data_IF_997335078238
#
_entry.id   IF_997335078238
#
_cell.length_a   1.000
_cell.length_b   1.000
_cell.length_c   1.000
_cell.angle_alpha   90.00
_cell.angle_beta   90.00
_cell.angle_gamma   90.00
#
_symmetry.space_group_name_H-M   'P 1'
#
loop_
_entity.id
_entity.type
_entity.pdbx_description
1 polymer ?
#
# COMPACT_ATOMS: atom_id res chain seq x y z
N UNK A 1 -7.97 29.39 41.09
CA UNK A 1 -7.77 28.02 40.74
C UNK A 1 -8.84 27.49 39.65
N UNK A 2 -8.70 27.91 38.24
CA UNK A 2 -8.96 27.27 36.89
C UNK A 2 -8.75 27.11 35.74
N UNK A 3 -7.20 26.76 35.87
CA UNK A 3 -6.50 27.03 34.36
C UNK A 3 -5.32 25.67 34.70
N UNK A 4 -6.05 24.56 35.15
CA UNK A 4 -5.23 23.74 35.07
C UNK A 4 -5.91 22.39 33.86
N UNK A 5 -7.35 22.60 34.64
CA UNK A 5 -8.09 21.56 33.76
C UNK A 5 -8.48 21.98 32.08
N UNK A 6 -8.33 23.33 31.33
CA UNK A 6 -8.19 23.14 30.22
C UNK A 6 -7.52 23.11 29.47
N UNK A 7 -6.14 22.91 29.91
CA UNK A 7 -4.71 22.93 29.41
C UNK A 7 -4.43 20.91 28.95
N UNK A 8 -5.10 20.14 30.08
CA UNK A 8 -5.16 18.97 30.37
C UNK A 8 -6.10 18.38 28.92
N UNK A 9 -7.42 18.92 29.09
CA UNK A 9 -7.88 18.25 28.17
C UNK A 9 -7.52 18.96 26.52
N UNK A 10 -6.83 19.81 26.33
CA UNK A 10 -6.75 20.26 25.16
C UNK A 10 -4.99 19.58 24.81
N UNK A 11 -4.31 19.43 25.14
CA UNK A 11 -3.52 18.13 25.45
C UNK A 11 -3.83 16.75 25.01
N UNK A 12 -4.73 16.59 25.41
CA UNK A 12 -5.47 15.15 25.48
C UNK A 12 -6.06 15.40 23.52
N UNK A 13 -6.59 16.44 23.25
CA UNK A 13 -7.60 16.30 21.87
C UNK A 13 -6.63 16.62 21.19
N UNK A 14 -5.35 17.30 21.25
CA UNK A 14 -4.64 17.35 20.48
C UNK A 14 -3.38 16.02 20.37
N UNK A 15 -2.85 14.90 21.58
CA UNK A 15 -2.50 14.15 21.36
C UNK A 15 -3.37 12.70 20.47
N UNK A 16 -4.52 12.97 20.92
CA UNK A 16 -5.49 12.01 19.73
C UNK A 16 -5.91 12.65 18.64
N UNK A 17 -6.00 13.92 18.13
CA UNK A 17 -5.85 14.33 16.99
C UNK A 17 -4.52 13.66 15.68
N UNK A 18 -3.05 14.48 16.62
CA UNK A 18 -2.47 13.79 15.99
C UNK A 18 -2.32 12.14 15.85
N UNK A 19 -2.63 11.11 16.70
CA UNK A 19 -2.38 9.77 16.71
C UNK A 19 -3.58 9.57 15.45
N UNK A 20 -4.68 10.57 15.37
CA UNK A 20 -5.82 10.17 14.13
C UNK A 20 -5.12 10.50 12.54
N UNK A 21 -4.38 11.70 12.91
CA UNK A 21 -3.60 11.96 11.36
C UNK A 21 -2.40 11.54 11.39
N UNK A 22 -1.73 10.34 12.10
CA UNK A 22 -0.50 10.18 11.83
C UNK A 22 -0.97 8.72 11.27
N UNK A 23 -1.14 8.48 10.00
CA UNK A 23 -1.53 7.38 9.18
C UNK A 23 -0.19 7.45 8.14
N UNK A 24 0.70 7.44 7.92
CA UNK A 24 2.17 8.04 7.01
C UNK A 24 1.48 6.35 5.60
N UNK A 25 0.57 6.54 5.08
CA UNK A 25 0.47 6.19 3.58
C UNK A 25 1.51 6.06 2.42
N UNK A 26 2.62 6.34 3.09
CA UNK A 26 3.73 6.14 1.76
C UNK A 26 3.59 5.21 1.56
N UNK A 27 3.51 5.00 0.46
CA UNK A 27 3.58 3.70 -0.48
C UNK A 27 5.63 3.09 -0.63
N UNK A 28 5.60 1.73 -0.81
CA UNK A 28 6.93 1.38 -0.71
C UNK A 28 7.59 2.00 -1.89
N UNK A 29 8.88 2.98 -1.46
CA UNK A 29 9.40 3.09 -2.46
C UNK A 29 10.74 2.37 -2.72
N UNK A 30 11.33 1.46 -1.91
CA UNK A 30 12.77 0.74 -2.00
C UNK A 30 11.65 -1.07 -1.44
N UNK A 31 12.22 -1.92 -2.64
CA UNK A 31 11.75 -3.32 -2.16
C UNK A 31 13.16 -4.34 -2.05
N UNK A 32 13.01 -5.18 -1.47
CA UNK A 32 14.42 -6.17 -1.29
C UNK A 32 14.57 -7.58 -3.02
N UNK A 33 15.63 -7.20 -3.46
CA UNK A 33 16.39 -7.86 -4.53
C UNK A 33 15.72 -9.15 -4.07
N UNK A 34 14.85 -9.53 -3.24
CA UNK A 34 14.46 -11.43 -3.29
C UNK A 34 13.55 -11.21 -4.56
N UNK A 35 14.29 -12.50 -4.91
CA UNK A 35 12.96 -12.64 -6.44
C UNK A 35 12.10 -14.00 -5.94
N UNK A 36 10.86 -13.64 -6.02
CA UNK A 36 9.60 -14.32 -5.81
C UNK A 36 8.16 -13.43 -6.49
N UNK A 37 8.25 -14.38 -7.53
CA UNK A 37 7.97 -13.89 -9.31
C UNK A 37 6.17 -14.06 -8.55
N UNK A 38 5.85 -13.07 -8.78
CA UNK A 38 4.30 -13.00 -8.27
C UNK A 38 3.22 -12.26 -9.95
N UNK A 39 2.06 -12.50 -10.25
CA UNK A 39 1.03 -12.43 -10.76
C UNK A 39 0.21 -10.95 -10.46
N UNK A 40 0.18 -10.11 -10.76
CA UNK A 40 -1.08 -8.90 -10.70
C UNK A 40 -1.83 -8.97 -11.65
N UNK A 41 -3.10 -8.83 -11.24
CA UNK A 41 -4.48 -8.45 -12.39
C UNK A 41 -5.33 -7.50 -11.98
N UNK A 42 -5.10 -6.06 -12.49
CA UNK A 42 -5.85 -5.02 -12.49
C UNK A 42 -7.61 -4.41 -12.72
N UNK A 43 -8.19 -6.16 -13.27
CA UNK A 43 -8.95 -5.99 -13.81
C UNK A 43 -9.32 -5.80 -15.49
N UNK A 44 -8.05 -5.49 -16.24
CA UNK A 44 -8.24 -4.95 -17.66
C UNK A 44 -6.90 -6.45 -17.61
N UNK A 45 -5.16 -6.27 -17.79
CA UNK A 45 -4.07 -7.01 -17.79
C UNK A 45 -3.63 -7.59 -16.44
N UNK A 46 -2.49 -8.55 -17.32
CA UNK A 46 -1.74 -9.18 -15.99
C UNK A 46 -0.45 -9.00 -16.33
N UNK A 47 0.23 -8.41 -15.11
CA UNK A 47 1.42 -7.98 -15.13
C UNK A 47 2.75 -8.83 -14.34
N UNK A 48 4.06 -9.55 -14.51
CA UNK A 48 4.71 -9.76 -13.43
C UNK A 48 5.74 -9.15 -12.56
N UNK A 49 6.00 -9.34 -11.07
CA UNK A 49 6.53 -8.32 -10.91
C UNK A 49 7.58 -9.53 -9.65
N UNK A 50 8.51 -9.09 -9.90
CA UNK A 50 9.61 -9.60 -9.34
C UNK A 50 9.81 -10.10 -7.66
N UNK A 51 8.69 -9.08 -7.46
CA UNK A 51 8.06 -10.13 -5.27
C UNK A 51 7.14 -9.00 -5.11
N UNK A 52 6.16 -9.42 -4.38
CA UNK A 52 5.29 -9.04 -3.94
C UNK A 52 5.35 -7.29 -3.45
N UNK A 53 6.59 -6.70 -2.78
CA UNK A 53 6.39 -5.79 -2.39
C UNK A 53 6.77 -4.68 -4.19
N UNK A 54 7.55 -4.74 -5.08
CA UNK A 54 6.95 -4.58 -6.37
C UNK A 54 5.70 -4.34 -6.89
N UNK A 55 5.13 -5.25 -6.62
CA UNK A 55 3.36 -5.01 -6.68
C UNK A 55 3.15 -4.18 -6.26
N UNK A 56 2.83 -3.93 -4.82
CA UNK A 56 2.11 -3.13 -3.67
C UNK A 56 2.81 -1.75 -4.30
N UNK A 57 4.13 -1.61 -4.49
CA UNK A 57 4.53 -0.06 -4.39
C UNK A 57 3.80 0.40 -5.55
N UNK A 58 3.44 -0.37 -7.05
CA UNK A 58 3.02 -0.25 -8.30
C UNK A 58 1.72 0.04 -8.16
N UNK A 59 0.87 -0.60 -7.00
CA UNK A 59 -0.44 -0.06 -7.07
C UNK A 59 -0.41 0.46 -6.19
N UNK A 60 -0.06 0.81 -5.02
CA UNK A 60 -0.28 2.27 -4.63
C UNK A 60 0.50 3.08 -5.06
N UNK A 61 1.53 3.31 -5.80
CA UNK A 61 1.79 4.63 -6.77
C UNK A 61 1.08 5.30 -7.54
N UNK A 62 0.56 3.99 -8.52
CA UNK A 62 -0.34 4.27 -9.52
C UNK A 62 -1.89 4.69 -8.89
N UNK A 63 -2.33 4.58 -7.50
CA UNK A 63 -3.60 4.25 -7.17
C UNK A 63 -4.63 3.24 -8.17
N UNK A 64 -3.64 1.95 -8.48
CA UNK A 64 -4.12 0.88 -8.87
C UNK A 64 -4.85 -0.05 -8.09
N UNK A 65 -5.99 -0.46 -8.18
CA UNK A 65 -6.35 -2.02 -7.31
C UNK A 65 -6.08 -3.15 -8.52
N UNK A 66 -4.12 -3.56 -7.94
CA UNK A 66 -4.06 -4.62 -8.18
C UNK A 66 -3.78 -6.09 -7.57
N UNK A 67 -4.75 -6.91 -8.03
CA UNK A 67 -4.63 -8.03 -7.35
C UNK A 67 -3.92 -9.19 -7.36
N UNK A 68 -3.33 -9.74 -6.73
CA UNK A 68 -2.16 -10.44 -7.10
C UNK A 68 -3.12 -11.94 -6.83
N UNK A 69 -2.35 -12.70 -8.10
CA UNK A 69 -3.32 -13.72 -8.63
C UNK A 69 -2.06 -14.84 -8.75
N UNK A 70 -2.69 -16.24 -9.17
CA UNK A 70 -1.86 -17.07 -9.26
C UNK A 70 -0.66 -16.74 -10.71
N UNK A 71 0.78 -17.31 -10.00
CA UNK A 71 1.59 -16.68 -11.39
C UNK A 71 1.59 -17.18 -12.64
N UNK A 72 0.85 -18.43 -13.01
CA UNK A 72 0.35 -19.10 -13.92
C UNK A 72 -0.44 -18.17 -15.17
N UNK A 73 -1.66 -17.45 -14.50
CA UNK A 73 -2.11 -16.50 -15.31
C UNK A 73 -1.48 -15.38 -15.95
N UNK A 74 -0.33 -15.00 -15.54
CA UNK A 74 0.43 -14.09 -16.39
C UNK A 74 1.19 -14.84 -17.27
N UNK A 75 1.68 -16.39 -17.32
CA UNK A 75 1.89 -17.14 -18.09
C UNK A 75 0.72 -17.96 -18.88
N UNK A 76 -0.49 -17.93 -19.06
CA UNK A 76 -1.44 -18.44 -20.13
C UNK A 76 -1.36 -17.81 -21.31
N UNK A 77 -1.17 -18.43 -22.30
CA UNK A 77 -1.25 -18.42 -23.61
C UNK A 77 -2.26 -17.79 -23.93
N UNK A 78 -2.31 -16.17 -24.71
CA UNK A 78 -3.38 -15.34 -24.46
C UNK A 78 -3.74 -14.48 -22.95
N UNK A 79 -2.96 -14.54 -22.63
CA UNK A 79 -2.75 -13.26 -21.38
C UNK A 79 -2.69 -12.47 -21.76
N UNK A 80 -3.94 -11.37 -21.69
CA UNK A 80 -3.61 -9.71 -21.79
C UNK A 80 -2.70 -9.12 -21.29
N UNK A 81 -1.36 -8.93 -21.29
CA UNK A 81 -0.49 -8.41 -20.51
C UNK A 81 -0.56 -6.91 -20.37
N UNK A 82 -0.14 -5.99 -19.37
CA UNK A 82 0.24 -4.53 -18.96
C UNK A 82 1.93 -4.74 -19.65
#
# INVERSE_FOLDING_TARGET
MFCELKMRKLGILVSVLLLFTYVDAQCPQICPAIYTPTCGFNGRCYKSYGNSCSLNAEACTTRQNIRQVDYQECSRPGAQLC
#
